data_IF_134407825271
#
_entry.id   IF_134407825271
#
_cell.length_a   1.000
_cell.length_b   1.000
_cell.length_c   1.000
_cell.angle_alpha   90.00
_cell.angle_beta   90.00
_cell.angle_gamma   90.00
#
_symmetry.space_group_name_H-M   'P 1'
#
loop_
_entity.id
_entity.type
_entity.pdbx_description
1 polymer ?
#
# COMPACT_ATOMS: atom_id res chain seq x y z
N UNK A 1 4.11 -33.06 25.55
CA UNK A 1 5.12 -33.22 24.72
C UNK A 1 5.56 -32.20 23.34
N UNK A 2 5.31 -30.76 23.23
CA UNK A 2 5.06 -30.58 21.86
C UNK A 2 6.77 -30.30 21.62
N UNK A 3 7.16 -30.55 20.10
CA UNK A 3 8.19 -30.07 19.48
C UNK A 3 8.51 -28.78 19.36
N UNK A 4 9.60 -28.33 19.54
CA UNK A 4 10.36 -27.26 19.65
C UNK A 4 10.09 -26.25 18.42
N UNK A 5 8.96 -24.85 18.42
CA UNK A 5 9.14 -23.81 16.59
C UNK A 5 10.55 -23.86 16.72
N UNK A 6 10.84 -24.46 15.39
CA UNK A 6 12.27 -23.71 14.61
C UNK A 6 12.07 -22.36 14.36
N UNK A 7 12.97 -21.77 15.11
CA UNK A 7 12.35 -20.30 14.39
C UNK A 7 12.98 -20.52 13.24
N UNK A 8 11.83 -19.23 12.39
CA UNK A 8 11.97 -18.74 11.04
C UNK A 8 13.30 -17.92 10.67
N UNK A 9 14.24 -18.23 10.48
CA UNK A 9 15.08 -17.75 10.35
C UNK A 9 14.90 -17.17 8.30
N UNK A 10 14.49 -16.01 8.57
CA UNK A 10 14.40 -15.38 7.56
C UNK A 10 15.53 -15.18 6.66
N UNK A 11 15.55 -15.70 5.64
CA UNK A 11 17.11 -16.09 4.93
C UNK A 11 16.65 -14.46 4.12
N UNK A 12 17.63 -13.81 4.47
CA UNK A 12 17.96 -12.41 3.89
C UNK A 12 18.66 -13.00 2.56
N UNK A 13 17.67 -12.93 1.56
CA UNK A 13 17.82 -13.00 0.09
C UNK A 13 18.39 -12.41 -0.70
N UNK A 14 19.67 -12.28 -1.10
CA UNK A 14 20.04 -11.12 -1.99
C UNK A 14 19.57 -10.45 -2.67
N UNK A 15 17.81 -10.90 -2.87
CA UNK A 15 16.96 -10.55 -4.08
C UNK A 15 15.92 -9.10 -3.18
N UNK A 16 16.13 -8.53 -2.58
CA UNK A 16 14.90 -7.82 -1.43
C UNK A 16 14.30 -6.98 -2.19
N UNK A 17 13.01 -7.45 -2.76
CA UNK A 17 11.98 -6.87 -3.67
C UNK A 17 10.61 -5.94 -2.76
N UNK A 18 9.58 -5.49 -3.39
CA UNK A 18 8.70 -5.07 -2.50
C UNK A 18 7.36 -6.12 -2.80
N UNK A 19 7.47 -7.57 -2.09
CA UNK A 19 6.78 -8.90 -2.36
C UNK A 19 6.43 -8.90 -1.18
N UNK A 20 6.84 -8.42 0.05
CA UNK A 20 6.75 -8.52 1.50
C UNK A 20 7.13 -7.31 2.12
N UNK A 21 6.26 -6.98 3.50
CA UNK A 21 5.89 -8.09 4.42
C UNK A 21 3.79 -8.44 3.92
N UNK A 22 3.59 -7.58 3.22
CA UNK A 22 2.37 -7.79 2.46
C UNK A 22 2.30 -8.91 1.44
N UNK A 23 1.62 -9.75 1.49
CA UNK A 23 1.46 -10.48 0.19
C UNK A 23 1.08 -10.32 -0.67
N UNK A 24 1.24 -10.78 -2.73
CA UNK A 24 0.75 -10.32 -3.18
C UNK A 24 -0.76 -11.23 -3.63
N UNK A 25 -1.56 -10.48 -4.22
CA UNK A 25 -2.64 -11.63 -4.39
C UNK A 25 -2.84 -11.86 -5.73
N UNK A 26 -2.63 -13.64 -5.80
CA UNK A 26 -2.37 -14.38 -6.62
C UNK A 26 -4.22 -14.08 -7.79
N UNK A 27 -4.14 -13.92 -9.16
CA UNK A 27 -5.10 -13.40 -10.10
C UNK A 27 -5.71 -14.76 -10.07
N UNK A 28 -7.23 -14.48 -10.13
CA UNK A 28 -8.19 -15.98 -10.49
C UNK A 28 -7.65 -16.41 -11.73
N UNK A 29 -7.31 -15.55 -12.54
CA UNK A 29 -6.97 -16.19 -13.91
C UNK A 29 -5.55 -16.86 -14.01
N UNK A 30 -4.77 -16.97 -13.03
CA UNK A 30 -3.88 -17.67 -12.75
C UNK A 30 -4.29 -19.34 -12.94
N UNK A 31 -5.29 -20.00 -12.41
CA UNK A 31 -5.73 -21.32 -12.22
C UNK A 31 -6.49 -21.24 -13.56
N UNK A 32 -7.56 -20.46 -13.79
CA UNK A 32 -9.16 -20.62 -14.41
C UNK A 32 -8.51 -19.99 -15.93
N UNK A 33 -7.11 -19.16 -16.12
CA UNK A 33 -7.59 -18.64 -18.00
C UNK A 33 -7.95 -17.19 -17.64
N UNK A 34 -8.03 -16.48 -18.43
CA UNK A 34 -8.78 -15.36 -18.63
C UNK A 34 -10.97 -15.76 -19.83
N UNK A 35 -11.41 -16.93 -18.44
CA UNK A 35 -12.25 -17.98 -19.79
C UNK A 35 -13.64 -16.37 -19.51
N UNK A 36 -14.39 -15.84 -17.81
CA UNK A 36 -15.37 -15.35 -18.51
C UNK A 36 -14.91 -14.30 -17.72
N UNK A 37 -16.08 -13.32 -17.75
CA UNK A 37 -15.64 -11.96 -16.99
C UNK A 37 -15.81 -11.84 -15.88
N UNK A 38 -16.51 -12.76 -14.69
CA UNK A 38 -15.41 -12.55 -13.69
C UNK A 38 -14.18 -12.66 -12.96
N UNK A 39 -13.54 -14.16 -13.59
CA UNK A 39 -12.30 -13.92 -13.68
C UNK A 39 -11.61 -13.08 -13.68
N UNK A 40 -11.87 -12.26 -15.38
CA UNK A 40 -11.47 -11.33 -15.99
C UNK A 40 -11.18 -10.15 -15.15
N UNK A 41 -12.59 -9.78 -14.68
CA UNK A 41 -12.34 -8.83 -13.58
C UNK A 41 -11.95 -8.54 -12.14
N UNK A 42 -12.02 -9.83 -11.73
CA UNK A 42 -11.44 -10.04 -10.20
C UNK A 42 -10.25 -9.98 -10.56
N UNK A 43 -9.30 -10.92 -11.63
CA UNK A 43 -7.75 -10.85 -12.46
C UNK A 43 -7.25 -8.57 -12.42
N UNK A 44 -7.98 -8.18 -13.17
CA UNK A 44 -7.77 -7.06 -13.27
C UNK A 44 -7.51 -6.17 -12.06
N UNK A 45 -8.67 -6.32 -11.14
CA UNK A 45 -8.37 -5.72 -9.84
C UNK A 45 -7.11 -5.82 -9.14
N UNK A 46 -7.13 -7.76 -8.96
CA UNK A 46 -5.78 -8.09 -8.47
C UNK A 46 -4.59 -7.32 -8.53
N UNK A 47 -4.11 -7.38 -10.14
CA UNK A 47 -3.19 -6.65 -10.41
C UNK A 47 -3.37 -4.63 -10.01
N UNK A 48 -4.69 -4.43 -9.76
CA UNK A 48 -3.99 -2.70 -9.24
C UNK A 48 -3.75 -3.12 -7.90
N UNK A 49 -4.11 -3.29 -7.38
CA UNK A 49 -4.19 -4.47 -5.78
C UNK A 49 -2.58 -4.37 -5.44
N UNK A 50 -2.09 -5.49 -6.07
CA UNK A 50 -0.74 -5.89 -6.62
C UNK A 50 0.50 -4.51 -6.60
N UNK A 51 -0.10 -3.55 -7.87
CA UNK A 51 0.47 -2.08 -7.72
C UNK A 51 0.52 -0.98 -5.89
N UNK A 52 -0.91 -1.67 -5.33
CA UNK A 52 -0.56 -0.99 -4.31
C UNK A 52 -0.07 -1.28 -2.87
N UNK A 53 -0.27 -2.62 -3.07
CA UNK A 53 0.30 -3.92 -2.39
C UNK A 53 2.12 -3.47 -2.62
N UNK A 54 2.77 -3.52 -3.80
CA UNK A 54 4.18 -3.13 -3.93
C UNK A 54 4.76 -1.90 -3.78
N UNK A 55 3.63 -0.74 -3.82
CA UNK A 55 4.19 0.34 -3.17
C UNK A 55 3.92 0.59 -1.88
N UNK A 56 3.02 0.07 -1.45
CA UNK A 56 3.01 0.08 0.05
C UNK A 56 3.89 -0.93 0.97
N UNK A 57 4.82 -2.18 0.28
CA UNK A 57 5.50 -2.84 1.08
C UNK A 57 7.13 -1.96 0.77
N UNK A 58 7.58 -1.15 -0.64
CA UNK A 58 8.40 -0.57 -0.99
C UNK A 58 8.57 0.12 0.12
N UNK A 59 7.49 1.41 0.70
CA UNK A 59 7.38 2.14 1.55
C UNK A 59 8.04 1.81 2.81
N UNK A 60 7.13 0.25 3.43
CA UNK A 60 7.59 0.21 4.76
C UNK A 60 9.12 -0.83 4.56
N UNK A 61 9.41 -1.06 3.59
CA UNK A 61 10.97 -1.38 3.62
C UNK A 61 11.86 -0.53 3.69
N UNK A 62 11.70 0.53 2.58
CA UNK A 62 12.55 1.58 2.35
C UNK A 62 12.45 3.05 3.77
N UNK A 63 11.74 3.00 4.33
CA UNK A 63 11.37 4.16 5.07
C UNK A 63 12.51 5.13 5.68
N UNK A 64 12.97 3.74 6.67
CA UNK A 64 14.30 3.73 7.81
C UNK A 64 15.55 4.19 6.61
N UNK A 65 15.61 4.29 5.42
CA UNK A 65 16.41 4.17 4.64
C UNK A 65 17.18 5.32 4.36
N UNK A 66 16.06 5.81 4.02
CA UNK A 66 15.96 7.67 3.77
C UNK A 66 16.52 8.51 4.53
N UNK A 67 17.77 9.92 3.93
CA UNK A 67 18.22 10.71 4.43
C UNK A 67 17.54 11.90 3.96
N UNK A 68 18.19 13.25 4.74
CA UNK A 68 17.59 14.54 4.20
C UNK A 68 17.41 14.67 2.77
N UNK A 69 18.62 14.32 2.29
CA UNK A 69 19.26 14.80 0.58
C UNK A 69 17.66 13.69 0.01
N UNK A 70 17.27 12.62 0.38
CA UNK A 70 16.86 11.56 -0.62
C UNK A 70 15.35 11.77 0.11
N UNK A 71 14.85 12.27 1.07
CA UNK A 71 13.41 12.11 1.66
C UNK A 71 12.51 13.25 0.65
N UNK A 72 12.75 14.26 -0.04
CA UNK A 72 12.06 14.59 -0.74
C UNK A 72 11.29 13.83 -2.00
N UNK A 73 11.99 13.23 -2.84
CA UNK A 73 11.60 12.50 -3.82
C UNK A 73 11.29 10.98 -3.46
N UNK A 74 11.10 10.39 -2.06
CA UNK A 74 10.92 9.25 -1.21
C UNK A 74 9.33 10.12 -0.65
N UNK A 75 9.41 11.28 -0.47
CA UNK A 75 7.56 11.69 0.23
C UNK A 75 6.92 12.24 -0.96
N UNK A 76 7.90 12.09 -2.30
CA UNK A 76 6.82 12.51 -3.57
C UNK A 76 6.19 10.71 -3.66
N UNK A 77 7.18 10.11 -3.97
CA UNK A 77 6.65 8.28 -3.95
C UNK A 77 5.77 7.87 -2.64
N UNK A 78 5.20 8.62 -1.65
CA UNK A 78 4.25 8.01 -0.64
C UNK A 78 3.50 8.76 -0.73
N UNK A 79 3.30 10.19 -1.80
CA UNK A 79 1.97 10.97 -1.75
C UNK A 79 1.74 10.47 -3.24
N UNK A 80 2.43 9.87 -4.13
CA UNK A 80 1.66 9.27 -5.35
C UNK A 80 0.43 7.97 -5.03
N UNK A 81 1.66 7.05 -3.89
CA UNK A 81 0.92 5.75 -3.27
C UNK A 81 -0.93 6.09 -3.04
N UNK A 82 -0.41 7.68 -2.26
CA UNK A 82 -1.62 7.76 -1.33
C UNK A 82 -2.82 8.16 -2.34
N UNK A 83 -2.69 8.99 -3.25
CA UNK A 83 -2.95 9.26 -4.13
C UNK A 83 -3.74 8.42 -4.90
N UNK A 84 -3.07 7.28 -5.33
CA UNK A 84 -3.43 6.13 -5.92
C UNK A 84 -4.24 5.26 -5.09
N UNK A 85 -4.35 5.27 -3.80
CA UNK A 85 -4.81 4.30 -3.15
C UNK A 85 -6.45 5.45 -2.82
N UNK A 86 -6.39 6.68 -2.44
CA UNK A 86 -7.39 7.56 -2.53
C UNK A 86 -8.39 8.22 -4.24
N UNK A 87 -7.50 7.72 -5.18
CA UNK A 87 -8.63 7.65 -6.36
C UNK A 87 -9.12 6.59 -6.60
N UNK A 88 -8.66 5.18 -6.22
CA UNK A 88 -9.39 3.81 -6.46
C UNK A 88 -10.04 3.67 -5.62
N UNK A 89 -10.29 3.89 -4.57
CA UNK A 89 -11.55 3.58 -3.68
C UNK A 89 -12.69 4.82 -3.86
N UNK A 90 -12.12 5.86 -4.18
CA UNK A 90 -13.22 6.85 -4.48
C UNK A 90 -14.07 6.63 -5.86
N UNK A 91 -13.37 5.92 -6.80
CA UNK A 91 -13.34 5.84 -8.25
C UNK A 91 -15.15 4.41 -7.69
N UNK A 92 -14.13 3.66 -7.34
CA UNK A 92 -15.57 2.12 -6.57
C UNK A 92 -16.34 2.09 -6.36
N UNK A 93 -16.55 3.83 -5.09
CA UNK A 93 -17.85 4.06 -4.62
C UNK A 93 -18.73 4.85 -5.42
N UNK A 94 -17.77 6.27 -5.92
CA UNK A 94 -18.46 6.87 -6.89
C UNK A 94 -19.16 6.35 -8.17
N UNK A 95 -18.55 4.92 -8.68
CA UNK A 95 -18.94 4.51 -9.77
C UNK A 95 -19.01 2.82 -9.69
N UNK A 96 -18.34 1.64 -9.36
CA UNK A 96 -18.13 0.91 -9.59
C UNK A 96 -19.39 0.12 -8.79
N UNK A 97 -19.23 0.32 -7.52
CA UNK A 97 -20.09 -0.60 -6.51
C UNK A 97 -21.82 0.09 -7.03
N UNK A 98 -21.98 1.45 -6.73
CA UNK A 98 -23.35 1.83 -7.40
C UNK A 98 -23.72 1.02 -8.78
N UNK A 99 -22.98 0.70 -10.18
CA UNK A 99 -23.38 0.01 -11.47
C UNK A 99 -23.57 -1.34 -10.76
N UNK A 100 -22.90 -1.92 -10.28
CA UNK A 100 -23.08 -3.28 -10.04
C UNK A 100 -24.33 -3.53 -9.22
N UNK A 101 -24.48 -2.60 -8.36
CA UNK A 101 -25.99 -3.17 -7.37
C UNK A 101 -26.88 -2.44 -8.25
N UNK A 102 -26.95 -1.72 -8.87
CA UNK A 102 -28.06 -1.19 -10.05
C UNK A 102 -28.23 -2.21 -10.47
N UNK A 103 -27.38 -2.84 -11.05
CA UNK A 103 -27.43 -4.10 -12.78
C UNK A 103 -28.10 -5.13 -11.98
N UNK A 104 -27.52 -5.56 -10.28
CA UNK A 104 -28.48 -6.64 -10.00
C UNK A 104 -29.49 -6.50 -8.90
N UNK A 105 -29.53 -5.18 -9.12
CA UNK A 105 -30.96 -5.08 -8.00
C UNK A 105 -30.92 -5.32 -7.00
N UNK A 106 -29.59 -5.23 -6.07
CA UNK A 106 -29.56 -5.32 -4.89
C UNK A 106 -29.06 -4.39 -3.93
N UNK A 107 -29.72 -3.01 -3.15
CA UNK A 107 -28.88 -2.74 -2.41
C UNK A 107 -28.05 -2.73 -1.32
N UNK A 108 -27.13 -2.02 -1.13
CA UNK A 108 -26.18 -2.75 -0.10
C UNK A 108 -24.64 -3.68 -0.25
N UNK A 109 -25.27 -4.34 -1.92
CA UNK A 109 -24.43 -5.37 -2.50
C UNK A 109 -23.41 -5.57 -1.62
N UNK A 110 -22.16 -4.07 -1.69
CA UNK A 110 -21.35 -4.39 -1.71
C UNK A 110 -21.04 -3.03 -0.25
N UNK A 111 -21.95 -2.93 0.51
CA UNK A 111 -21.35 -2.44 1.91
C UNK A 111 -20.00 -2.91 3.22
N UNK A 112 -20.23 -4.26 2.67
CA UNK A 112 -19.07 -4.39 3.09
C UNK A 112 -17.38 -4.46 2.59
N UNK A 113 -17.40 -3.92 1.19
CA UNK A 113 -16.61 -2.96 1.11
C UNK A 113 -16.37 -1.87 1.51
N UNK A 114 -17.48 -1.00 1.53
CA UNK A 114 -17.28 0.15 2.33
C UNK A 114 -17.11 0.17 3.77
N UNK A 115 -17.43 -0.81 4.32
CA UNK A 115 -17.03 -0.87 5.63
C UNK A 115 -15.23 -1.28 5.36
N UNK A 116 -15.36 -1.99 4.77
CA UNK A 116 -13.64 -2.18 4.77
C UNK A 116 -12.47 -1.11 4.36
N UNK A 117 -13.24 -0.05 3.05
CA UNK A 117 -12.83 1.47 2.76
C UNK A 117 -12.20 2.17 4.11
N UNK A 118 -13.37 2.40 5.20
CA UNK A 118 -13.98 2.93 6.27
C UNK A 118 -12.71 2.73 7.42
N UNK A 119 -12.60 0.84 7.38
CA UNK A 119 -11.61 0.54 8.15
C UNK A 119 -9.75 1.29 8.52
N UNK A 120 -9.31 1.50 7.01
CA UNK A 120 -8.28 1.55 7.19
C UNK A 120 -8.18 3.76 6.97
N UNK A 121 -9.13 3.80 6.35
CA UNK A 121 -9.15 5.11 6.35
C UNK A 121 -8.50 5.82 7.27
N UNK A 122 -8.69 6.40 9.01
CA UNK A 122 -7.94 6.43 10.20
C UNK A 122 -6.36 6.86 9.81
N UNK A 123 -5.83 5.82 9.48
CA UNK A 123 -4.52 5.60 9.54
C UNK A 123 -4.12 6.33 7.86
N UNK A 124 -4.67 5.77 6.72
CA UNK A 124 -4.75 6.57 5.92
C UNK A 124 -4.43 8.65 5.62
N UNK A 125 -5.36 8.93 6.55
CA UNK A 125 -5.62 10.33 6.96
C UNK A 125 -4.06 10.66 7.75
N UNK A 126 -4.11 9.39 8.37
CA UNK A 126 -2.69 10.16 9.14
C UNK A 126 -1.11 10.19 8.13
N UNK A 127 -1.15 9.00 7.63
CA UNK A 127 0.01 9.22 6.33
C UNK A 127 -0.06 10.61 5.19
N UNK A 128 -1.62 10.73 4.93
CA UNK A 128 -0.90 11.86 4.25
C UNK A 128 -0.97 13.69 4.74
N UNK A 129 -1.22 13.27 6.01
CA UNK A 129 -1.08 14.51 6.97
C UNK A 129 0.56 14.65 7.40
N UNK A 130 1.14 13.13 7.13
CA UNK A 130 2.70 13.38 7.69
C UNK A 130 3.86 13.39 6.04
N UNK A 131 3.12 12.60 5.07
CA UNK A 131 3.89 13.11 3.57
C UNK A 131 3.63 14.00 3.03
N UNK A 132 2.84 14.93 2.96
CA UNK A 132 2.01 16.15 2.60
C UNK A 132 3.00 17.08 3.50
N UNK A 133 2.69 17.59 4.72
CA UNK A 133 3.43 18.80 5.67
C UNK A 133 4.24 18.40 6.38
N UNK A 134 5.09 16.95 6.29
CA UNK A 134 6.54 17.11 6.76
C UNK A 134 7.64 17.93 5.89
N UNK A 135 7.86 18.87 6.31
CA UNK A 135 9.65 18.92 5.29
C UNK A 135 10.84 18.26 5.09
N UNK A 136 11.74 17.84 4.24
CA UNK A 136 12.43 17.00 4.04
C UNK A 136 13.19 17.07 4.89
N UNK A 137 13.77 17.68 5.63
CA UNK A 137 14.57 17.74 6.42
C UNK A 137 14.73 17.50 8.06
N UNK A 138 13.30 17.13 8.22
CA UNK A 138 12.70 16.70 9.56
C UNK A 138 11.86 15.34 9.33
N UNK A 139 12.15 14.57 7.47
CA UNK A 139 11.63 13.25 7.71
C UNK A 139 12.17 12.40 8.74
N UNK A 140 11.25 11.13 8.87
CA UNK A 140 11.75 10.37 9.82
C UNK A 140 10.33 9.42 9.54
N UNK A 141 12.09 8.23 8.56
CA UNK A 141 11.47 6.85 8.29
C UNK A 141 10.49 6.41 9.38
N UNK A 142 11.10 6.51 10.35
CA UNK A 142 9.95 5.67 11.77
C UNK A 142 8.82 6.03 12.12
N UNK A 143 8.55 7.44 11.71
CA UNK A 143 7.14 7.39 11.85
C UNK A 143 6.54 7.20 10.85
N UNK A 144 7.00 7.12 9.37
CA UNK A 144 6.02 6.29 8.45
C UNK A 144 5.56 5.26 8.63
N UNK A 145 6.94 4.49 9.10
CA UNK A 145 6.84 2.78 9.58
C UNK A 145 5.40 3.06 10.41
N UNK A 146 5.12 3.85 11.29
CA UNK A 146 4.56 3.29 12.59
C UNK A 146 2.93 4.05 12.33
N UNK A 147 3.14 4.68 11.30
CA UNK A 147 1.81 5.01 10.73
C UNK A 147 1.19 4.32 9.80
N UNK A 148 2.35 3.24 8.62
CA UNK A 148 1.73 2.21 7.99
C UNK A 148 1.12 0.80 8.68
N UNK A 149 2.28 0.82 10.38
CA UNK A 149 1.69 0.06 10.45
C UNK A 149 0.14 0.04 11.39
N UNK A 150 -0.23 1.31 11.20
CA UNK A 150 -1.66 1.67 12.08
C UNK A 150 -2.79 1.36 11.16
N UNK A 151 -2.76 0.71 9.92
CA UNK A 151 -4.00 0.33 8.75
C UNK A 151 -3.53 -0.61 7.67
N UNK A 152 -1.95 -1.02 7.50
CA UNK A 152 -1.48 -1.41 6.51
C UNK A 152 -2.62 -3.25 6.43
N UNK A 153 -2.78 -4.00 7.73
CA UNK A 153 -3.25 -4.94 7.93
C UNK A 153 -4.80 -4.71 7.36
N UNK A 154 -5.53 -3.68 7.70
CA UNK A 154 -7.04 -3.66 7.29
C UNK A 154 -7.01 -3.38 5.62
N UNK A 155 -6.13 -2.73 5.16
CA UNK A 155 -6.13 -2.47 4.01
C UNK A 155 -5.47 -3.66 3.00
N UNK A 156 -4.56 -4.59 3.47
CA UNK A 156 -4.46 -5.55 2.47
C UNK A 156 -5.58 -6.83 2.76
N UNK A 157 -6.38 -6.78 3.91
CA UNK A 157 -7.62 -7.72 4.04
C UNK A 157 -8.71 -6.99 3.28
N UNK A 158 -8.61 -6.01 3.02
CA UNK A 158 -10.06 -5.12 2.09
C UNK A 158 -9.48 -5.77 0.41
N UNK A 159 -8.07 -5.23 0.58
CA UNK A 159 -7.54 -5.62 -1.27
C UNK A 159 -7.71 -7.05 -1.40
N UNK A 160 -7.89 -7.98 -0.49
CA UNK A 160 -8.13 -9.27 -0.66
C UNK A 160 -9.69 -9.91 -1.18
N UNK A 161 -9.99 -9.37 0.15
CA UNK A 161 -11.61 -9.64 0.17
C UNK A 161 -12.35 -9.28 -1.05
N UNK A 162 -11.98 -7.98 -1.59
CA UNK A 162 -12.71 -7.34 -2.73
C UNK A 162 -12.55 -8.50 -3.56
N UNK A 163 -11.94 -9.23 -4.45
CA UNK A 163 -11.18 -9.90 -4.92
C UNK A 163 -12.03 -11.40 -5.34
N UNK A 164 -12.53 -11.65 -3.74
CA UNK A 164 -13.58 -12.73 -3.63
C UNK A 164 -14.71 -12.18 -4.30
N UNK A 165 -14.93 -11.42 -3.26
CA UNK A 165 -16.17 -10.47 -3.51
C UNK A 165 -16.89 -10.00 -5.59
N UNK A 166 -15.58 -10.10 -6.05
CA UNK A 166 -15.83 -9.48 -7.33
C UNK A 166 -16.31 -10.83 -8.26
N UNK A 167 -15.52 -12.09 -7.69
CA UNK A 167 -15.94 -13.67 -8.10
C UNK A 167 -17.39 -14.03 -7.61
N UNK A 168 -17.45 -13.75 -6.44
CA UNK A 168 -19.16 -13.91 -6.24
C UNK A 168 -20.34 -13.26 -6.88
N UNK A 169 -19.89 -12.60 -7.71
CA UNK A 169 -20.90 -11.61 -8.55
C UNK A 169 -21.53 -12.53 -9.78
N UNK A 170 -20.60 -13.87 -9.93
CA UNK A 170 -20.82 -14.48 -10.92
C UNK A 170 -22.42 -15.54 -10.40
N UNK A 171 -22.33 -15.42 -9.44
CA UNK A 171 -24.03 -16.15 -8.72
C UNK A 171 -25.31 -14.84 -9.18
N UNK A 172 -25.03 -14.04 -10.01
CA UNK A 172 -25.81 -13.41 -10.19
C UNK A 172 -26.48 -13.49 -11.88
N UNK A 173 -27.34 -14.29 -12.51
CA UNK A 173 -27.53 -14.43 -13.73
C UNK A 173 -27.51 -13.23 -14.46
N UNK A 174 -27.19 -13.11 -15.93
CA UNK A 174 -27.59 -11.83 -16.61
C UNK A 174 -26.87 -10.66 -16.31
N UNK A 175 -26.11 -10.49 -15.23
CA UNK A 175 -25.17 -9.60 -15.21
C UNK A 175 -23.99 -9.24 -16.24
N UNK A 176 -24.30 -8.00 -16.85
CA UNK A 176 -22.74 -8.00 -17.86
C UNK A 176 -21.62 -7.27 -17.15
N UNK A 177 -20.65 -7.51 -16.51
CA UNK A 177 -19.95 -7.06 -15.69
C UNK A 177 -19.06 -6.56 -16.22
N UNK A 178 -18.57 -7.55 -17.81
CA UNK A 178 -17.65 -6.61 -18.68
C UNK A 178 -18.21 -5.22 -19.37
N UNK A 179 -19.56 -4.91 -19.50
CA UNK A 179 -19.86 -3.34 -19.64
C UNK A 179 -19.47 -2.52 -18.53
N UNK A 180 -19.56 -3.52 -17.37
CA UNK A 180 -19.55 -2.35 -16.06
C UNK A 180 -17.83 -1.68 -15.91
N UNK A 181 -17.04 -2.72 -16.17
CA UNK A 181 -15.87 -2.86 -16.06
C UNK A 181 -15.59 -1.78 -16.80
N UNK A 182 -15.80 -1.70 -18.48
CA UNK A 182 -15.56 -0.65 -19.70
C UNK A 182 -15.73 0.76 -18.95
N UNK A 183 -17.50 0.85 -18.62
CA UNK A 183 -17.91 1.89 -18.21
C UNK A 183 -16.49 2.84 -16.87
N UNK A 184 -16.17 1.45 -15.68
CA UNK A 184 -15.48 2.18 -14.70
C UNK A 184 -14.43 2.70 -15.12
N UNK A 185 -13.63 2.40 -16.03
CA UNK A 185 -12.47 2.04 -16.68
C UNK A 185 -12.59 3.35 -17.21
N UNK A 186 -13.63 4.11 -18.14
CA UNK A 186 -13.75 5.26 -18.20
C UNK A 186 -13.61 6.10 -17.61
N UNK A 187 -14.76 6.03 -16.27
CA UNK A 187 -15.11 7.02 -15.31
C UNK A 187 -13.37 6.94 -14.90
N UNK A 188 -12.55 6.49 -14.34
CA UNK A 188 -11.09 6.32 -14.17
C UNK A 188 -10.54 6.71 -14.92
N UNK A 189 -10.01 6.69 -16.18
CA UNK A 189 -9.34 7.54 -16.90
C UNK A 189 -9.99 9.09 -16.91
N UNK A 190 -10.99 9.82 -16.61
CA UNK A 190 -11.28 10.70 -16.40
C UNK A 190 -11.68 11.61 -15.14
N UNK A 191 -10.82 10.80 -13.89
CA UNK A 191 -10.48 11.12 -12.83
C UNK A 191 -8.96 11.34 -12.41
N UNK A 192 -8.40 10.20 -12.90
CA UNK A 192 -7.27 9.77 -12.35
C UNK A 192 -5.96 10.78 -13.09
N UNK A 193 -4.93 11.43 -12.49
CA UNK A 193 -4.43 12.43 -13.01
C UNK A 193 -3.19 11.63 -13.83
N UNK A 194 -3.11 12.32 -14.64
CA UNK A 194 -1.63 11.67 -16.02
C UNK A 194 -0.33 11.52 -15.41
N UNK A 195 0.02 12.33 -14.51
CA UNK A 195 1.50 13.22 -14.17
C UNK A 195 2.00 12.24 -13.14
N UNK A 196 0.68 11.92 -11.90
CA UNK A 196 1.26 11.43 -10.93
C UNK A 196 0.74 9.91 -10.79
N UNK A 197 -0.53 9.40 -11.46
CA UNK A 197 -1.12 8.08 -10.76
C UNK A 197 -0.78 6.70 -11.79
N UNK A 198 -0.44 7.57 -13.47
CA UNK A 198 -0.09 6.68 -14.73
C UNK A 198 1.32 6.66 -14.38
N UNK A 199 2.37 7.26 -14.16
CA UNK A 199 4.05 6.75 -13.99
C UNK A 199 3.69 6.40 -12.32
N UNK A 200 2.73 6.14 -11.21
CA UNK A 200 3.12 4.92 -10.18
C UNK A 200 2.40 3.79 -10.81
N UNK A 201 1.78 3.69 -10.94
CA UNK A 201 0.93 2.49 -11.62
C UNK A 201 1.99 1.53 -12.84
N UNK A 202 2.53 2.63 -13.59
CA UNK A 202 3.50 1.56 -14.29
C UNK A 202 4.66 1.62 -14.11
N UNK A 203 5.41 2.28 -13.15
CA UNK A 203 6.61 1.76 -12.30
C UNK A 203 6.63 1.00 -11.14
N UNK A 204 5.34 0.36 -10.80
CA UNK A 204 5.16 -0.36 -9.61
C UNK A 204 4.34 -1.64 -10.70
N UNK A 205 3.89 -1.42 -11.48
CA UNK A 205 3.71 -3.13 -12.43
C UNK A 205 4.66 -4.13 -13.00
N UNK A 206 4.97 -5.11 -11.90
CA UNK A 206 5.43 -6.22 -12.82
C UNK A 206 5.27 -7.15 -14.10
N UNK A 207 5.67 -6.87 -15.27
CA UNK A 207 4.98 -7.61 -16.04
C UNK A 207 5.64 -9.05 -16.33
N UNK A 208 5.97 -9.86 -15.48
CA UNK A 208 6.55 -11.11 -15.09
C UNK A 208 5.88 -11.69 -14.47
N UNK A 209 5.12 -10.85 -13.40
CA UNK A 209 3.66 -11.98 -12.64
C UNK A 209 3.09 -12.71 -12.77
N UNK A 210 3.00 -14.06 -12.05
CA UNK A 210 2.24 -15.22 -12.60
C UNK A 210 3.11 -15.55 -13.76
N UNK A 211 4.11 -15.63 -14.44
CA UNK A 211 5.01 -16.05 -15.57
C UNK A 211 4.35 -14.96 -17.05
N UNK A 212 4.22 -13.91 -16.64
CA UNK A 212 3.85 -12.80 -17.10
C UNK A 212 2.37 -12.99 -18.15
N UNK A 213 1.43 -13.99 -17.97
CA UNK A 213 0.09 -14.01 -18.23
C UNK A 213 -0.55 -12.96 -19.03
N UNK A 214 -0.18 -11.64 -17.39
CA UNK A 214 -0.90 -10.42 -18.06
C UNK A 214 -0.26 -9.22 -18.35
N UNK A 215 0.50 -9.39 -19.30
CA UNK A 215 1.63 -8.60 -19.99
C UNK A 215 0.76 -7.54 -21.22
N UNK A 216 -0.26 -8.28 -21.59
CA UNK A 216 -1.07 -7.03 -21.82
C UNK A 216 -1.39 -6.06 -21.33
N UNK A 217 -1.66 -6.19 -20.03
CA UNK A 217 -2.43 -4.81 -18.97
C UNK A 217 -1.40 -3.99 -18.42
N UNK A 218 -1.94 -3.02 -18.36
CA UNK A 218 -2.93 -2.11 -18.37
C UNK A 218 -3.64 -1.75 -19.84
N UNK A 219 -2.75 -1.31 -20.64
CA UNK A 219 -3.98 -0.74 -22.08
C UNK A 219 -4.09 -2.01 -23.08
N UNK A 220 -3.80 -3.52 -23.31
CA UNK A 220 -3.50 -4.25 -24.09
C UNK A 220 -2.50 -4.08 -24.86
N UNK A 221 -2.07 -3.65 -24.88
CA UNK A 221 -0.60 -3.33 -26.06
C UNK A 221 1.12 -3.02 -24.81
N UNK A 222 1.81 -4.61 -24.85
CA UNK A 222 3.17 -4.35 -24.10
C UNK A 222 3.96 -3.23 -25.08
N UNK A 223 3.79 -2.96 -26.32
CA UNK A 223 4.34 -1.67 -26.87
C UNK A 223 3.69 -0.04 -26.51
N UNK A 224 2.68 -0.29 -25.97
CA UNK A 224 2.28 1.05 -25.52
C UNK A 224 2.88 1.26 -23.94
N UNK A 225 2.71 0.09 -23.43
CA UNK A 225 3.02 0.31 -22.03
C UNK A 225 4.40 0.79 -21.46
N UNK A 226 5.16 -0.07 -22.50
CA UNK A 226 6.59 0.49 -22.92
C UNK A 226 6.90 2.06 -23.37
N UNK A 227 6.21 2.53 -24.03
CA UNK A 227 6.17 3.73 -24.51
C UNK A 227 6.08 4.62 -23.26
N UNK A 228 4.65 4.18 -23.16
CA UNK A 228 4.05 5.12 -21.47
C UNK A 228 5.34 5.06 -20.83
N UNK A 229 5.61 3.75 -20.05
CA UNK A 229 6.97 3.45 -19.33
C UNK A 229 7.93 5.32 -19.85
N UNK A 230 8.24 5.05 -20.38
CA UNK A 230 9.29 6.41 -21.03
C UNK A 230 8.83 7.68 -21.19
N UNK A 231 7.64 8.05 -21.10
CA UNK A 231 7.45 9.49 -21.67
C UNK A 231 6.86 9.88 -20.07
N UNK A 232 6.01 9.04 -19.31
CA UNK A 232 5.27 9.50 -18.21
C UNK A 232 6.31 9.31 -17.10
N UNK A 233 7.18 8.66 -16.76
CA UNK A 233 7.81 8.63 -15.77
C UNK A 233 9.04 9.49 -16.16
N UNK A 234 9.28 10.65 -17.07
CA UNK A 234 9.77 11.60 -16.50
C UNK A 234 10.02 12.92 -15.97
N UNK A 235 8.41 12.54 -15.64
CA UNK A 235 8.27 13.73 -14.37
C UNK A 235 8.42 13.17 -13.21
N UNK A 236 8.51 13.50 -11.80
CA UNK A 236 9.27 12.90 -10.71
C UNK A 236 9.64 11.63 -10.81
N UNK A 237 10.98 11.40 -11.71
CA UNK A 237 12.48 10.57 -11.81
C UNK A 237 12.67 10.10 -10.52
N UNK A 238 13.01 11.35 -10.10
CA UNK A 238 13.65 10.82 -8.53
C UNK A 238 12.93 9.89 -7.61
N UNK A 239 11.61 10.40 -7.77
CA UNK A 239 10.42 9.26 -7.09
C UNK A 239 10.50 7.80 -7.23
N UNK A 240 10.70 7.68 -8.42
CA UNK A 240 10.64 6.13 -9.42
C UNK A 240 11.66 5.42 -8.76
N UNK A 241 13.12 6.18 -8.35
CA UNK A 241 13.81 5.15 -7.74
C UNK A 241 13.28 4.23 -6.92
N UNK A 242 12.29 4.46 -6.26
CA UNK A 242 12.03 3.62 -4.89
C UNK A 242 10.52 2.40 -5.66
N UNK A 243 9.88 2.39 -6.48
CA UNK A 243 9.23 2.28 -7.10
C UNK A 243 9.63 0.57 -6.88
N UNK A 244 8.64 -0.75 -7.33
CA UNK A 244 8.46 -1.91 -7.10
C UNK A 244 9.69 -2.44 -8.37
N UNK A 245 9.16 -1.63 -9.23
CA UNK A 245 9.59 -2.23 -11.12
C UNK A 245 10.45 -1.65 -11.44
N UNK A 246 11.41 -1.87 -12.92
CA UNK A 246 11.93 -1.14 -13.76
C UNK A 246 11.51 -0.39 -14.72
N UNK A 247 11.79 0.53 -15.70
CA UNK A 247 11.24 1.20 -16.96
C UNK A 247 10.52 -0.12 -17.64
N UNK A 248 11.40 -1.03 -17.70
CA UNK A 248 11.00 -2.13 -18.38
C UNK A 248 9.95 -2.67 -17.75
N UNK A 249 9.06 -2.49 -16.30
CA UNK A 249 8.13 -3.26 -15.70
C UNK A 249 8.93 -4.71 -15.37
N UNK A 250 9.71 -4.83 -15.15
CA UNK A 250 10.48 -6.22 -14.37
C UNK A 250 10.67 -5.77 -12.81
N UNK A 251 10.50 -6.72 -11.84
CA UNK A 251 11.07 -6.56 -10.72
C UNK A 251 12.33 -5.88 -10.33
N UNK A 252 12.37 -5.19 -9.66
CA UNK A 252 13.78 -4.57 -9.11
C UNK A 252 14.67 -4.38 -7.65
N UNK A 253 15.60 -4.58 -7.52
CA UNK A 253 16.22 -4.44 -6.25
C UNK A 253 15.69 -3.13 -5.74
N UNK A 254 15.36 -3.12 -4.23
CA UNK A 254 14.82 -1.72 -3.49
C UNK A 254 16.25 -1.15 -3.24
N UNK A 255 16.29 -0.19 -2.70
CA UNK A 255 17.73 1.09 -2.75
C UNK A 255 18.34 0.01 -1.34
N UNK A 256 17.73 -0.06 -0.42
CA UNK A 256 17.79 0.16 0.80
C UNK A 256 16.74 -0.42 1.77
N UNK A 257 17.22 -1.64 2.41
CA UNK A 257 16.06 -2.15 3.54
C UNK A 257 16.62 -1.73 5.27
N UNK A 258 15.13 -1.12 5.90
CA UNK A 258 15.33 -0.84 7.09
C UNK A 258 15.86 -3.21 7.78
N UNK A 259 17.23 -2.70 8.33
CA UNK A 259 17.08 -3.32 9.46
C UNK A 259 16.02 -4.16 10.51
N UNK A 260 16.02 -5.16 10.84
CA UNK A 260 15.25 -4.92 12.30
C UNK A 260 16.14 -5.26 13.31
N UNK A 261 15.86 -4.05 14.12
CA UNK A 261 17.18 -4.01 15.39
C UNK A 261 17.11 -5.27 16.17
N UNK A 262 16.75 -6.80 15.63
CA UNK A 262 16.88 -7.89 16.40
C UNK A 262 18.81 -8.13 15.92
N UNK A 263 19.23 -7.80 14.60
CA UNK A 263 20.81 -8.16 14.30
C UNK A 263 21.52 -6.84 15.17
N UNK A 264 20.90 -5.63 16.00
CA UNK A 264 22.23 -5.02 16.07
C UNK A 264 22.19 -5.22 18.06
N UNK A 265 21.26 -6.25 17.72
CA UNK A 265 21.04 -6.92 19.72
C UNK A 265 22.41 -7.90 19.54
N UNK A 266 22.17 -8.84 17.98
CA UNK A 266 22.94 -10.09 18.39
C UNK A 266 24.90 -9.30 17.88
N UNK A 267 24.75 -8.81 16.91
CA UNK A 267 26.56 -7.60 16.49
C UNK A 267 26.69 -7.37 18.30
N UNK A 268 25.94 -6.88 18.51
CA UNK A 268 26.44 -5.97 20.26
C UNK A 268 26.21 -7.05 21.54
N UNK A 269 25.34 -8.27 21.49
CA UNK A 269 26.26 -9.50 22.15
C UNK A 269 27.54 -10.18 21.91
N UNK A 270 27.57 -10.30 20.55
CA UNK A 270 29.03 -10.79 20.15
C UNK A 270 30.13 -9.98 20.20
N UNK A 271 29.96 -8.65 20.02
CA UNK A 271 31.26 -7.87 20.43
C UNK A 271 31.24 -7.57 22.57
N UNK A 272 30.26 -7.91 23.00
CA UNK A 272 30.69 -7.95 24.51
C UNK A 272 31.09 -9.80 24.81
N UNK A 273 30.88 -10.68 23.96
CA UNK A 273 31.54 -12.10 24.14
C UNK A 273 32.99 -11.91 23.93
N UNK A 274 33.46 -11.19 23.10
CA UNK A 274 34.98 -11.18 23.12
C UNK A 274 35.94 -10.57 23.99
N UNK A 275 35.03 -9.84 25.01
CA UNK A 275 35.96 -8.82 26.13
C UNK A 275 35.91 -9.57 27.55
N UNK A 276 35.48 -11.06 27.57
CA UNK A 276 35.82 -10.92 28.98
C UNK A 276 36.70 -12.46 29.09
N UNK A 277 37.88 -11.24 29.65
CA UNK A 277 39.06 -12.18 30.73
C UNK A 277 38.56 -11.85 31.65
N UNK A 278 38.90 -12.25 32.95
CA UNK A 278 39.03 -12.41 34.36
C UNK A 278 39.08 -11.07 34.90
N UNK A 279 38.01 -10.55 35.52
CA UNK A 279 38.26 -10.00 36.86
C UNK A 279 37.38 -10.73 38.31
N UNK A 280 37.97 -10.81 39.09
CA UNK A 280 37.12 -11.62 40.40
C UNK A 280 36.18 -9.63 40.95
N UNK A 281 35.19 -10.53 41.81
CA UNK A 281 34.17 -9.33 42.43
C UNK A 281 35.23 -8.63 43.48
N UNK A 282 34.53 -7.72 44.19
CA UNK A 282 33.27 -7.82 45.06
C UNK A 282 32.77 -7.28 45.95
N UNK A 283 31.04 -7.83 46.56
CA UNK A 283 30.26 -7.02 47.31
C UNK A 283 29.74 -5.94 47.38
N UNK A 284 28.62 -5.91 47.44
CA UNK A 284 27.43 -4.66 47.39
C UNK A 284 27.24 -4.63 49.32
N UNK A 285 26.80 -3.46 49.67
CA UNK A 285 25.57 -3.36 50.42
C UNK A 285 24.52 -2.83 50.03
N UNK A 286 23.29 -3.35 50.54
CA UNK A 286 22.24 -2.58 50.65
C UNK A 286 21.59 -1.26 51.69
N UNK A 287 20.42 -0.71 50.81
CA UNK A 287 19.57 0.11 51.57
C UNK A 287 19.31 1.42 50.78
N UNK A 288 17.93 1.34 50.91
CA UNK A 288 16.56 1.42 51.37
C UNK A 288 15.78 2.33 50.80
N UNK A 289 14.20 1.62 51.05
CA UNK A 289 13.15 2.28 50.77
C UNK A 289 12.81 3.89 50.95
N UNK A 290 12.32 4.86 50.24
CA UNK A 290 11.34 5.40 50.14
C UNK A 290 9.90 5.42 49.46
N UNK A 291 8.58 5.02 50.01
CA UNK A 291 7.53 5.54 49.34
C UNK A 291 7.38 6.76 49.03
N UNK A 292 6.47 7.43 48.06
CA UNK A 292 5.69 8.75 48.17
C UNK A 292 4.27 8.31 46.75
N UNK A 293 3.10 8.14 47.72
CA UNK A 293 2.06 7.78 47.04
C UNK A 293 1.37 9.67 46.70
N UNK A 294 0.88 9.57 45.44
CA UNK A 294 -0.07 10.60 45.75
C UNK A 294 -0.81 10.02 44.12
N UNK A 295 -2.14 9.48 44.41
CA UNK A 295 -3.43 9.80 44.01
C UNK A 295 -3.69 10.85 42.70
N UNK A 296 -4.55 10.34 41.79
CA UNK A 296 -5.06 11.34 40.77
C UNK A 296 -6.44 12.20 40.75
N UNK A 297 -6.18 13.19 40.21
CA UNK A 297 -7.21 13.95 40.06
C UNK A 297 -8.40 14.07 38.62
N UNK A 298 -9.43 13.21 39.09
CA UNK A 298 -10.77 13.39 37.76
C UNK A 298 -11.10 14.55 38.06
N UNK A 299 -11.63 15.06 36.28
CA UNK A 299 -12.56 15.24 35.65
C UNK A 299 -12.30 16.47 34.61
N UNK A 300 -13.17 16.87 33.47
CA UNK A 300 -14.54 16.20 33.24
C UNK A 300 -14.43 17.05 31.63
N UNK A 301 -15.24 16.16 30.29
CA UNK A 301 -16.22 16.23 29.53
C UNK A 301 -16.45 17.48 29.69
N UNK A 302 -16.38 18.39 28.35
CA UNK A 302 -17.54 19.06 27.21
C UNK A 302 -17.41 19.27 25.86
N UNK A 303 -17.84 18.51 24.93
CA UNK A 303 -18.94 18.88 24.07
C UNK A 303 -18.46 19.67 23.24
N UNK A 304 -18.65 19.54 21.65
CA UNK A 304 -18.37 20.28 20.86
C UNK A 304 -19.63 21.38 20.52
N UNK A 305 -19.29 22.25 19.12
CA UNK A 305 -20.26 22.05 18.40
C UNK A 305 -19.69 22.16 16.61
N UNK A 306 -20.18 21.61 15.66
CA UNK A 306 -19.90 21.49 14.08
C UNK A 306 -20.22 23.37 13.62
N UNK A 307 -19.46 23.44 12.80
CA UNK A 307 -19.86 24.58 11.31
C UNK A 307 -19.78 23.68 10.12
N UNK A 308 -21.16 23.71 9.62
CA UNK A 308 -21.58 23.36 8.20
C UNK A 308 -20.63 24.41 7.00
N UNK A 309 -20.75 23.38 5.73
CA UNK A 309 -21.07 24.01 4.46
C UNK A 309 -20.86 25.20 3.49
N UNK A 310 -20.04 25.07 2.61
CA UNK A 310 -20.01 25.93 1.54
C UNK A 310 -19.15 25.89 0.93
N UNK A 311 -19.57 25.56 -0.38
CA UNK A 311 -19.78 24.83 -1.87
C UNK A 311 -19.00 25.21 -3.07
N UNK A 312 -19.62 24.31 -3.88
CA UNK A 312 -19.13 23.79 -5.21
C UNK A 312 -19.03 25.02 -5.98
N UNK A 313 -18.06 24.97 -7.19
CA UNK A 313 -18.89 25.07 -8.28
C UNK A 313 -18.19 24.37 -9.11
N UNK A 314 -18.82 23.75 -10.08
CA UNK A 314 -18.61 23.88 -11.67
C UNK A 314 -17.54 23.80 -12.67
N UNK A 315 -17.10 22.24 -13.13
CA UNK A 315 -17.43 22.04 -14.67
C UNK A 315 -16.69 23.15 -15.56
N UNK A 316 -15.29 22.77 -16.21
CA UNK A 316 -15.21 22.72 -17.49
C UNK A 316 -14.25 21.84 -18.12
N UNK A 317 -14.85 21.31 -19.60
CA UNK A 317 -13.65 20.70 -20.69
C UNK A 317 -13.14 19.51 -20.84
N UNK A 318 -13.00 18.66 -21.21
CA UNK A 318 -13.03 17.65 -22.19
C UNK A 318 -11.83 18.36 -23.22
N UNK A 319 -10.81 17.94 -22.82
CA UNK A 319 -9.64 17.62 -24.77
C UNK A 319 -9.24 16.27 -24.09
N UNK A 320 -9.75 15.94 -25.72
CA UNK A 320 -9.29 14.38 -26.22
C UNK A 320 -7.89 14.38 -26.69
N UNK A 321 -7.41 13.47 -25.86
CA UNK A 321 -5.88 12.90 -26.28
C UNK A 321 -6.32 11.36 -26.38
N UNK A 322 -6.29 10.30 -26.87
CA UNK A 322 -5.81 9.02 -27.03
C UNK A 322 -5.27 8.50 -26.26
#
# INVERSE_FOLDING_TARGET
>A
MFPPRNGHYIHMNDDMWADYPFPLISTPAVDRGYTDQFVRSSSKMALVHNILIRGMNAMYLQCEYITPETASDFMTFCQCWSEMLHNHHECEEAAYFPMIEKAVGVEGLAESNLDEHEAFMPGLRRFDEYVYNTPARTFSGRRVYAILESFAAALQMHLTEEIVWILSLSKYPGLDLAAIDRQHGLYVKAHSSRLRLLPYLLTNHDVTYEGGIHAGWPTGSRLRDLFLRYVCTQRHRGAWRYSACTYGGRPRKLLGIRRDKGEETAAGMAMVDLDLGTASGPTLPAKAHTKEEREPARRSCSRSPSISHMGSPSRASATMLV
#
